data_IF_647658905182
#
_entry.id   IF_647658905182
#
_cell.length_a   1.000
_cell.length_b   1.000
_cell.length_c   1.000
_cell.angle_alpha   90.00
_cell.angle_beta   90.00
_cell.angle_gamma   90.00
#
_symmetry.space_group_name_H-M   'P 1'
#
loop_
_entity.id
_entity.type
_entity.pdbx_description
1 polymer ?
#
# COMPACT_ATOMS: atom_id res chain seq x y z
N UNK A 1 34.01 -32.31 -31.25
CA UNK A 1 34.55 -31.46 -30.96
C UNK A 1 33.83 -30.29 -32.46
N UNK A 2 32.27 -29.98 -31.95
CA UNK A 2 31.51 -29.09 -32.89
C UNK A 2 30.38 -28.59 -32.10
N UNK A 3 30.85 -27.94 -31.53
CA UNK A 3 29.42 -27.53 -29.81
C UNK A 3 29.35 -25.99 -30.37
N UNK A 4 30.25 -25.35 -30.78
CA UNK A 4 30.33 -23.81 -31.08
C UNK A 4 29.42 -23.26 -32.17
N UNK A 5 29.55 -23.78 -33.31
CA UNK A 5 29.23 -23.54 -34.52
C UNK A 5 27.49 -23.86 -34.57
N UNK A 6 27.03 -24.49 -34.00
CA UNK A 6 25.51 -25.23 -33.22
C UNK A 6 25.03 -24.13 -32.40
N UNK A 7 25.52 -24.34 -31.55
CA UNK A 7 25.26 -22.86 -30.93
C UNK A 7 25.00 -21.67 -31.42
N UNK A 8 26.08 -21.41 -32.35
CA UNK A 8 25.83 -19.79 -32.89
C UNK A 8 24.80 -19.90 -33.67
N UNK A 9 24.69 -20.96 -34.19
CA UNK A 9 23.90 -21.02 -35.23
C UNK A 9 22.36 -21.27 -35.07
N UNK A 10 22.35 -21.75 -33.76
CA UNK A 10 21.05 -21.82 -32.56
C UNK A 10 20.56 -20.23 -32.19
N UNK A 11 21.71 -19.51 -31.90
CA UNK A 11 21.32 -18.12 -31.43
C UNK A 11 21.56 -16.88 -32.53
N UNK A 12 21.69 -17.66 -34.00
CA UNK A 12 21.60 -16.90 -35.14
C UNK A 12 20.03 -17.06 -35.20
N UNK A 13 19.45 -18.19 -34.99
CA UNK A 13 17.81 -18.58 -36.09
C UNK A 13 17.06 -18.07 -34.71
N UNK A 14 17.77 -18.09 -33.31
CA UNK A 14 16.48 -16.95 -32.21
C UNK A 14 16.43 -16.05 -32.58
N UNK A 15 17.65 -15.05 -32.76
CA UNK A 15 17.67 -13.61 -33.42
C UNK A 15 17.02 -13.57 -34.66
N UNK A 16 17.37 -14.20 -35.32
CA UNK A 16 15.98 -14.12 -37.35
C UNK A 16 14.41 -14.19 -36.28
N UNK A 17 14.39 -15.36 -35.61
CA UNK A 17 13.22 -15.60 -35.09
C UNK A 17 12.41 -14.09 -34.69
N UNK A 18 13.31 -13.71 -33.26
CA UNK A 18 13.22 -12.55 -32.84
C UNK A 18 12.52 -11.16 -33.72
N UNK A 19 13.22 -11.15 -34.47
CA UNK A 19 13.27 -10.30 -35.59
C UNK A 19 11.73 -10.32 -36.64
N UNK A 20 12.02 -11.54 -36.96
CA UNK A 20 10.82 -12.15 -37.56
C UNK A 20 9.27 -11.74 -36.84
N UNK A 21 9.51 -12.12 -35.62
CA UNK A 21 8.20 -11.85 -34.74
C UNK A 21 8.05 -10.34 -34.38
N UNK A 22 8.93 -10.00 -34.46
CA UNK A 22 9.17 -8.10 -34.07
C UNK A 22 8.94 -7.63 -35.54
N UNK A 23 8.86 -7.56 -36.67
CA UNK A 23 8.39 -7.57 -38.33
C UNK A 23 6.72 -7.89 -38.03
N UNK A 24 6.46 -9.21 -38.24
CA UNK A 24 4.94 -9.59 -37.85
C UNK A 24 4.08 -8.72 -37.00
N UNK A 25 5.04 -8.24 -35.78
CA UNK A 25 4.13 -7.52 -34.83
C UNK A 25 4.27 -5.82 -34.99
N UNK A 26 5.31 -5.93 -36.03
CA UNK A 26 5.27 -4.31 -36.36
C UNK A 26 4.22 -3.62 -37.18
N UNK A 27 3.41 -4.14 -37.50
CA UNK A 27 2.24 -4.28 -38.22
C UNK A 27 0.96 -3.31 -37.40
N UNK A 28 1.39 -3.33 -36.57
CA UNK A 28 0.37 -2.49 -35.71
C UNK A 28 0.53 -1.76 -34.09
N UNK A 29 1.90 -2.25 -33.20
CA UNK A 29 1.49 -1.31 -32.25
C UNK A 29 3.32 -0.72 -32.05
N UNK A 30 3.44 0.45 -32.40
CA UNK A 30 4.62 1.15 -31.75
C UNK A 30 4.76 1.66 -30.26
N UNK A 31 3.90 0.92 -29.70
CA UNK A 31 3.52 1.02 -28.09
C UNK A 31 3.58 -0.77 -27.05
N UNK A 32 4.53 -0.08 -26.35
CA UNK A 32 4.56 -1.45 -25.01
C UNK A 32 4.13 -0.81 -23.59
N UNK A 33 3.17 -2.06 -23.12
CA UNK A 33 2.97 -1.46 -21.61
C UNK A 33 4.12 -1.99 -20.33
N UNK A 34 4.67 -1.38 -19.37
CA UNK A 34 5.42 -1.45 -18.64
C UNK A 34 4.78 -1.49 -17.29
N UNK A 35 4.71 -2.44 -16.27
CA UNK A 35 4.18 -1.79 -14.77
C UNK A 35 2.92 -0.81 -14.92
N UNK A 36 2.02 -0.90 -15.53
CA UNK A 36 0.30 -0.24 -16.00
C UNK A 36 1.22 0.93 -16.75
N UNK A 37 1.93 1.02 -17.04
CA UNK A 37 2.39 2.69 -17.66
C UNK A 37 2.53 1.79 -19.03
N UNK A 38 2.07 3.09 -20.30
CA UNK A 38 2.18 2.53 -21.72
C UNK A 38 3.13 3.41 -21.89
N UNK A 39 4.28 3.20 -23.03
CA UNK A 39 5.18 3.41 -23.58
C UNK A 39 5.06 3.70 -24.98
N UNK A 40 5.16 4.85 -25.94
CA UNK A 40 5.23 4.92 -27.22
C UNK A 40 6.39 5.20 -27.42
N UNK A 41 6.91 4.56 -28.89
CA UNK A 41 8.35 4.46 -29.72
C UNK A 41 8.21 6.12 -30.41
N UNK A 42 8.94 7.05 -29.95
CA UNK A 42 9.33 8.38 -31.21
C UNK A 42 10.32 8.27 -32.22
N UNK A 43 9.78 9.00 -32.81
CA UNK A 43 10.73 9.11 -34.45
C UNK A 43 12.21 9.16 -34.06
N UNK A 44 12.75 9.65 -33.00
CA UNK A 44 14.51 9.51 -32.75
C UNK A 44 14.98 7.89 -31.88
N UNK A 45 13.70 7.03 -32.02
CA UNK A 45 14.05 5.71 -31.45
C UNK A 45 13.92 5.38 -30.04
N UNK A 46 13.92 6.73 -29.30
CA UNK A 46 12.94 6.59 -27.66
C UNK A 46 12.42 6.31 -27.52
N UNK A 47 11.94 5.60 -26.39
CA UNK A 47 10.23 5.09 -25.91
C UNK A 47 9.85 6.10 -24.47
N UNK A 48 9.04 7.09 -25.28
CA UNK A 48 8.49 7.82 -24.36
C UNK A 48 7.23 7.19 -23.49
N UNK A 49 7.21 7.62 -22.21
CA UNK A 49 5.70 7.52 -21.76
C UNK A 49 4.69 8.29 -22.45
N UNK A 50 3.85 7.38 -22.60
CA UNK A 50 2.36 7.83 -23.17
C UNK A 50 2.21 8.69 -22.32
N UNK A 51 1.39 9.21 -21.76
CA UNK A 51 0.83 9.92 -20.83
C UNK A 51 -0.49 9.97 -21.33
N UNK A 52 -1.03 8.72 -21.09
CA UNK A 52 -2.45 8.35 -21.86
C UNK A 52 -3.38 8.78 -20.55
N UNK A 53 -4.40 9.90 -21.03
CA UNK A 53 -5.56 10.54 -20.21
C UNK A 53 -5.14 11.53 -19.44
N UNK A 54 -6.19 13.04 -19.48
CA UNK A 54 -6.70 13.71 -18.77
C UNK A 54 -7.06 12.89 -17.80
N UNK A 55 -6.15 13.20 -16.14
CA UNK A 55 -6.08 12.88 -15.20
C UNK A 55 -5.71 13.92 -14.28
N UNK A 56 -5.52 15.42 -14.76
CA UNK A 56 -5.48 16.47 -14.13
C UNK A 56 -7.40 16.90 -13.55
N UNK A 57 -7.26 17.17 -12.69
CA UNK A 57 -8.58 18.01 -11.92
C UNK A 57 -8.33 19.05 -12.58
N UNK A 58 -9.25 19.92 -13.00
CA UNK A 58 -9.11 21.20 -13.76
C UNK A 58 -10.66 21.78 -12.70
N UNK A 59 -9.23 23.29 -12.20
CA UNK A 59 -10.09 24.30 -10.96
C UNK A 59 -9.92 25.79 -11.40
N UNK A 60 -10.53 26.47 -11.22
CA UNK A 60 -10.41 27.63 -11.69
C UNK A 60 -9.51 28.40 -10.77
N UNK A 61 -8.69 29.51 -11.50
CA UNK A 61 -7.90 30.67 -11.15
C UNK A 61 -8.70 31.60 -10.34
N UNK A 62 -9.77 32.00 -10.67
CA UNK A 62 -10.20 32.91 -9.30
C UNK A 62 -11.90 32.72 -9.12
N UNK A 63 -11.80 33.57 -8.16
CA UNK A 63 -13.69 33.33 -7.34
C UNK A 63 -14.66 33.32 -7.93
N UNK A 64 -14.33 34.38 -8.97
CA UNK A 64 -15.26 34.94 -9.83
C UNK A 64 -16.15 33.76 -10.63
N UNK A 65 -15.17 32.93 -11.19
CA UNK A 65 -15.00 31.83 -12.08
C UNK A 65 -15.62 30.21 -11.57
N UNK A 66 -15.10 30.40 -10.29
CA UNK A 66 -15.65 29.09 -9.37
C UNK A 66 -17.01 29.03 -9.61
N UNK A 67 -18.09 30.14 -10.37
CA UNK A 67 -19.57 29.51 -10.73
C UNK A 67 -19.35 28.22 -11.64
N UNK A 68 -18.38 28.52 -12.71
CA UNK A 68 -18.46 27.55 -13.54
C UNK A 68 -18.28 25.91 -13.28
N UNK A 69 -17.90 25.36 -11.78
CA UNK A 69 -18.02 24.60 -11.40
C UNK A 69 -16.87 23.46 -12.62
N UNK A 70 -16.06 24.13 -12.47
CA UNK A 70 -14.73 23.56 -13.42
C UNK A 70 -14.93 22.25 -13.17
N UNK A 71 -14.13 21.82 -11.33
CA UNK A 71 -14.08 20.88 -11.16
C UNK A 71 -14.84 19.69 -11.23
N UNK A 72 -16.25 19.74 -11.21
CA UNK A 72 -17.66 18.73 -11.46
C UNK A 72 -17.66 18.38 -12.55
N UNK A 73 -17.20 19.27 -13.83
CA UNK A 73 -16.97 19.05 -14.94
C UNK A 73 -16.05 18.09 -15.45
N UNK A 74 -15.00 18.54 -14.78
CA UNK A 74 -13.49 17.91 -15.25
C UNK A 74 -14.23 16.58 -14.62
N UNK A 75 -13.76 16.72 -12.96
CA UNK A 75 -14.16 15.16 -12.59
C UNK A 75 -15.03 14.35 -12.84
N UNK A 76 -16.27 14.45 -13.52
CA UNK A 76 -16.70 13.73 -14.13
C UNK A 76 -16.91 13.72 -15.72
N UNK A 77 -15.73 14.42 -16.74
CA UNK A 77 -15.58 13.80 -18.03
C UNK A 77 -14.22 13.00 -17.68
N UNK A 78 -13.32 12.92 -16.35
CA UNK A 78 -12.31 11.80 -15.69
C UNK A 78 -13.28 10.69 -15.53
N UNK A 79 -13.89 10.57 -14.69
CA UNK A 79 -14.88 9.54 -14.62
C UNK A 79 -15.43 8.53 -15.49
N UNK A 80 -16.33 9.49 -16.53
CA UNK A 80 -16.46 8.93 -17.81
C UNK A 80 -15.50 8.20 -18.42
N UNK A 81 -14.31 8.35 -18.81
CA UNK A 81 -13.20 8.02 -19.29
C UNK A 81 -12.99 6.22 -18.75
N UNK A 82 -13.58 6.27 -17.43
CA UNK A 82 -13.01 5.36 -16.72
C UNK A 82 -13.88 4.05 -17.01
N UNK A 83 -14.56 4.20 -17.54
CA UNK A 83 -15.56 2.91 -17.98
C UNK A 83 -17.01 2.88 -17.19
N UNK A 84 -17.62 2.25 -16.85
CA UNK A 84 -19.13 2.51 -15.83
C UNK A 84 -19.15 2.52 -14.81
N UNK A 85 -18.39 3.64 -14.20
CA UNK A 85 -18.27 3.97 -13.02
C UNK A 85 -19.73 4.57 -12.15
N UNK A 86 -19.46 5.63 -13.26
CA UNK A 86 -20.58 6.69 -13.54
C UNK A 86 -22.39 5.68 -13.17
N UNK A 87 -22.20 4.56 -14.03
CA UNK A 87 -23.44 3.64 -13.92
C UNK A 87 -23.52 3.06 -12.73
N UNK A 88 -22.48 1.67 -12.20
CA UNK A 88 -22.83 1.08 -11.49
C UNK A 88 -22.76 1.34 -10.17
N UNK A 89 -21.22 2.26 -9.90
CA UNK A 89 -20.84 3.29 -8.68
C UNK A 89 -21.12 4.72 -8.42
N UNK A 90 -22.65 5.27 -8.62
CA UNK A 90 -22.71 6.27 -8.58
C UNK A 90 -22.48 6.81 -7.33
N UNK A 91 -22.44 6.70 -6.08
CA UNK A 91 -22.74 6.59 -5.12
C UNK A 91 -21.30 7.41 -4.60
N UNK A 92 -20.46 6.58 -5.17
CA UNK A 92 -19.36 6.58 -4.80
C UNK A 92 -18.36 8.00 -6.01
N UNK A 93 -19.40 7.87 -7.23
CA UNK A 93 -18.61 8.96 -8.06
C UNK A 93 -19.10 10.84 -7.92
N UNK A 94 -20.57 10.46 -7.02
CA UNK A 94 -21.15 11.45 -6.75
C UNK A 94 -19.92 12.19 -5.46
N UNK A 95 -19.66 10.98 -4.80
CA UNK A 95 -18.88 11.54 -3.57
C UNK A 95 -17.43 12.23 -4.31
N UNK A 96 -16.80 11.33 -4.87
CA UNK A 96 -15.58 12.21 -5.90
C UNK A 96 -15.95 13.72 -6.47
N UNK A 97 -16.96 13.65 -7.22
CA UNK A 97 -17.44 14.71 -7.83
C UNK A 97 -17.50 16.23 -7.08
N UNK A 98 -18.03 15.63 -5.52
CA UNK A 98 -18.78 16.72 -4.75
C UNK A 98 -17.71 16.97 -4.18
N UNK A 99 -16.45 16.02 -3.62
CA UNK A 99 -15.35 16.63 -3.02
C UNK A 99 -14.56 17.23 -4.18
N UNK A 100 -14.27 16.92 -5.25
CA UNK A 100 -13.72 17.56 -6.63
C UNK A 100 -13.83 19.17 -6.25
N UNK A 101 -14.91 19.52 -6.08
CA UNK A 101 -15.43 20.51 -6.31
C UNK A 101 -15.00 21.47 -4.62
N UNK A 102 -15.17 20.90 -2.92
CA UNK A 102 -14.50 21.18 -2.13
C UNK A 102 -12.89 21.59 -2.35
N UNK A 103 -12.37 20.52 -3.14
CA UNK A 103 -10.94 20.31 -3.24
C UNK A 103 -10.59 22.13 -3.86
N UNK A 104 -11.20 22.02 -4.88
CA UNK A 104 -11.04 23.60 -5.24
C UNK A 104 -11.70 24.65 -4.68
N UNK A 105 -12.82 24.72 -3.84
CA UNK A 105 -13.08 25.54 -3.05
C UNK A 105 -12.27 26.63 -2.10
N UNK A 106 -11.78 25.54 -1.42
CA UNK A 106 -10.68 25.08 -0.30
C UNK A 106 -9.82 24.88 -0.35
N UNK A 107 -9.08 25.22 -1.93
CA UNK A 107 -7.19 25.11 -2.16
C UNK A 107 -6.64 23.59 -1.52
N UNK A 108 -7.38 22.77 -1.55
CA UNK A 108 -6.98 21.57 -0.73
C UNK A 108 -5.69 20.85 -1.28
N UNK A 109 -4.85 21.51 -2.36
CA UNK A 109 -3.84 21.10 -3.18
C UNK A 109 -2.54 22.02 -3.28
N UNK A 110 -1.99 21.28 -3.78
CA UNK A 110 -0.29 21.89 -3.81
C UNK A 110 0.59 21.73 -5.00
N UNK A 111 1.27 22.63 -5.29
CA UNK A 111 1.51 22.26 -6.56
C UNK A 111 2.26 21.03 -7.14
N UNK A 112 2.79 19.88 -6.16
CA UNK A 112 3.04 18.85 -6.87
C UNK A 112 1.39 17.54 -6.78
N UNK A 113 0.59 18.41 -6.58
CA UNK A 113 -1.25 17.73 -6.68
C UNK A 113 -1.24 17.60 -8.23
N UNK A 114 -2.23 16.52 -8.72
CA UNK A 114 -2.34 16.10 -10.12
C UNK A 114 -3.63 17.27 -10.32
N UNK A 115 -3.34 18.54 -10.31
CA UNK A 115 -4.51 19.33 -10.59
C UNK A 115 -3.96 20.81 -11.61
N UNK A 116 -4.71 21.24 -12.73
CA UNK A 116 -3.99 22.18 -13.21
C UNK A 116 -5.50 23.35 -13.75
N UNK A 117 -4.93 24.52 -14.36
CA UNK A 117 -5.89 25.12 -14.81
C UNK A 117 -6.39 24.92 -16.17
N UNK A 118 -7.66 25.70 -16.51
CA UNK A 118 -8.02 25.40 -18.29
C UNK A 118 -7.71 25.43 -18.95
N UNK A 119 -6.52 26.53 -19.24
CA UNK A 119 -5.18 27.06 -20.23
C UNK A 119 -3.97 25.57 -19.83
N UNK A 120 -3.95 25.11 -19.46
CA UNK A 120 -2.76 24.10 -19.44
C UNK A 120 -3.59 23.08 -19.29
N UNK A 121 -4.56 22.83 -19.58
CA UNK A 121 -5.63 21.52 -19.84
C UNK A 121 -5.30 20.82 -21.07
N UNK A 122 -5.18 19.39 -21.54
CA UNK A 122 -5.08 18.83 -22.10
C UNK A 122 -6.72 18.28 -23.21
N UNK A 123 -7.54 18.57 -22.21
CA UNK A 123 -9.00 18.75 -23.15
C UNK A 123 -10.26 19.85 -21.94
N UNK A 124 -11.17 20.28 -22.73
CA UNK A 124 -11.91 20.95 -22.69
C UNK A 124 -13.55 20.67 -21.55
N UNK A 125 -13.58 20.39 -20.72
CA UNK A 125 -14.61 19.83 -20.06
C UNK A 125 -15.99 20.56 -19.69
N UNK A 126 -15.86 21.31 -20.22
CA UNK A 126 -17.69 22.15 -21.31
C UNK A 126 -18.24 20.89 -21.90
N UNK A 127 -17.88 20.43 -22.72
CA UNK A 127 -18.10 19.28 -23.63
C UNK A 127 -19.36 18.08 -23.00
N UNK A 128 -18.75 17.57 -21.84
CA UNK A 128 -19.50 17.23 -20.76
C UNK A 128 -20.40 18.15 -19.89
N UNK A 129 -20.55 19.47 -19.80
CA UNK A 129 -21.58 20.23 -18.89
C UNK A 129 -22.95 19.75 -18.60
N UNK A 130 -23.74 19.67 -20.01
CA UNK A 130 -25.04 19.04 -19.78
C UNK A 130 -25.75 17.67 -19.26
N UNK A 131 -24.11 16.74 -19.42
CA UNK A 131 -24.13 15.31 -18.94
C UNK A 131 -24.04 15.55 -17.12
N UNK A 132 -23.34 16.58 -17.15
CA UNK A 132 -21.98 16.30 -15.76
C UNK A 132 -23.54 17.53 -14.58
N UNK A 133 -24.14 18.24 -15.04
CA UNK A 133 -25.03 19.13 -14.39
C UNK A 133 -26.21 18.42 -13.80
N UNK A 134 -26.53 17.27 -15.03
CA UNK A 134 -27.76 16.08 -15.16
C UNK A 134 -27.60 15.10 -13.92
N UNK A 135 -26.50 14.80 -13.85
CA UNK A 135 -26.03 13.80 -13.33
C UNK A 135 -25.87 14.35 -11.84
N UNK A 136 -25.59 15.31 -11.40
CA UNK A 136 -25.84 15.46 -9.86
C UNK A 136 -27.19 16.38 -9.70
N UNK A 137 -27.92 16.46 -10.43
CA UNK A 137 -29.40 17.24 -10.34
C UNK A 137 -30.00 15.56 -9.22
N UNK A 138 -30.94 16.13 -8.73
CA UNK A 138 -32.09 15.64 -7.50
C UNK A 138 -30.78 15.25 -6.34
N UNK A 139 -29.90 15.18 -6.19
CA UNK A 139 -29.13 15.20 -4.66
C UNK A 139 -29.45 16.48 -3.70
N UNK A 140 -29.72 16.17 -2.57
CA UNK A 140 -30.32 16.99 -1.67
C UNK A 140 -29.06 17.63 -1.05
N UNK A 141 -29.42 18.51 -0.61
CA UNK A 141 -28.15 19.43 0.59
C UNK A 141 -27.69 18.67 1.09
N UNK A 142 -28.59 17.50 2.46
CA UNK A 142 -28.29 16.69 3.15
C UNK A 142 -27.01 15.34 2.64
N UNK A 143 -27.67 14.48 1.46
CA UNK A 143 -26.85 14.14 1.03
C UNK A 143 -26.13 14.58 0.34
N UNK A 144 -25.70 15.43 -0.04
CA UNK A 144 -24.16 15.94 -0.71
C UNK A 144 -23.11 16.17 0.60
N UNK A 145 -23.58 16.67 1.50
CA UNK A 145 -22.85 16.67 2.70
C UNK A 145 -22.42 15.45 3.04
N UNK A 146 -22.91 14.51 2.63
CA UNK A 146 -22.65 12.96 2.91
C UNK A 146 -21.82 12.59 1.96
N UNK A 147 -21.97 12.53 0.76
CA UNK A 147 -20.92 12.35 -0.30
C UNK A 147 -19.46 12.93 0.05
N UNK A 148 -19.76 14.78 0.15
CA UNK A 148 -18.58 15.49 0.61
C UNK A 148 -17.38 14.43 1.54
N UNK A 149 -18.39 14.21 2.86
CA UNK A 149 -17.97 13.20 4.23
C UNK A 149 -17.22 12.41 3.71
N UNK A 150 -17.58 11.23 2.74
CA UNK A 150 -16.92 10.37 2.04
C UNK A 150 -16.47 10.19 1.49
N UNK A 151 -15.74 10.83 0.48
CA UNK A 151 -15.21 11.41 -0.37
C UNK A 151 -13.75 11.92 0.19
N UNK A 152 -13.83 12.81 1.82
CA UNK A 152 -12.62 13.09 2.20
C UNK A 152 -12.78 12.03 3.27
N UNK A 153 -13.34 10.96 3.46
CA UNK A 153 -12.79 9.76 4.38
C UNK A 153 -11.92 9.06 3.51
N UNK A 154 -12.62 8.59 1.93
CA UNK A 154 -11.58 8.02 1.03
C UNK A 154 -10.60 8.52 0.38
N UNK A 155 -10.27 10.05 0.56
CA UNK A 155 -9.24 10.64 0.25
C UNK A 155 -8.13 10.52 1.48
N UNK A 156 -8.35 10.62 2.45
CA UNK A 156 -8.08 10.30 3.97
C UNK A 156 -6.90 8.49 4.06
N UNK A 157 -8.19 7.74 4.03
CA UNK A 157 -7.79 6.38 3.51
C UNK A 157 -6.77 6.01 2.56
N UNK A 158 -7.01 6.78 1.19
CA UNK A 158 -6.02 6.27 -0.16
C UNK A 158 -4.01 7.13 0.42
N UNK A 159 -4.62 8.27 1.23
CA UNK A 159 -3.23 8.74 2.18
C UNK A 159 -2.53 8.17 2.71
N UNK A 160 -3.55 7.56 3.60
CA UNK A 160 -2.59 6.43 4.79
C UNK A 160 -2.31 5.56 4.01
N UNK A 161 -2.98 4.63 3.05
CA UNK A 161 -2.30 3.57 2.00
C UNK A 161 -0.95 4.63 1.19
N UNK A 162 -1.05 5.08 0.75
CA UNK A 162 0.38 5.67 0.17
C UNK A 162 1.30 5.90 1.62
N UNK A 163 1.29 6.31 2.73
CA UNK A 163 1.73 6.01 3.64
C UNK A 163 2.52 5.01 3.93
N UNK A 164 1.92 3.41 3.47
CA UNK A 164 1.76 2.31 4.44
C UNK A 164 2.11 1.53 2.63
N UNK A 165 2.38 2.30 2.09
CA UNK A 165 2.44 0.97 0.45
C UNK A 165 3.80 1.18 0.23
N UNK A 166 4.62 0.37 0.29
CA UNK A 166 5.81 0.23 -0.98
C UNK A 166 5.65 0.14 -2.21
N UNK A 167 5.20 1.02 -3.61
CA UNK A 167 4.73 1.07 -4.37
C UNK A 167 4.77 0.41 -5.35
N UNK A 168 4.91 -0.62 -5.47
CA UNK A 168 4.83 -2.08 -6.09
C UNK A 168 3.86 -2.86 -6.69
N UNK A 169 3.56 -2.04 -7.11
CA UNK A 169 1.80 -2.53 -7.66
C UNK A 169 1.97 -3.01 -8.92
N UNK A 170 1.89 -4.35 -9.09
CA UNK A 170 1.94 -5.46 -10.09
C UNK A 170 0.44 -5.97 -10.37
N UNK A 171 -0.02 -5.91 -9.57
CA UNK A 171 -1.61 -5.28 -10.45
C UNK A 171 -2.85 -4.76 -9.54
N UNK A 172 -3.83 -3.87 -10.60
CA UNK A 172 -4.65 -3.25 -10.18
C UNK A 172 -5.49 -3.61 -9.00
N UNK A 173 -5.17 -3.22 -7.64
CA UNK A 173 -5.80 -3.98 -6.65
C UNK A 173 -6.37 -2.61 -5.63
N UNK A 174 -7.40 -2.53 -4.67
CA UNK A 174 -7.02 -1.46 -3.65
C UNK A 174 -6.40 -2.08 -2.39
N UNK A 175 -5.62 -1.50 -1.93
CA UNK A 175 -4.80 -1.99 -0.63
C UNK A 175 -5.22 -1.00 0.62
N UNK A 176 -5.37 -1.45 1.70
CA UNK A 176 -4.95 -0.56 2.54
C UNK A 176 -6.57 -1.13 3.51
N UNK A 177 -6.51 -1.12 4.79
CA UNK A 177 -7.81 -1.54 5.15
C UNK A 177 -8.83 -0.60 5.59
N UNK A 178 -9.04 1.07 6.01
CA UNK A 178 -9.32 1.70 5.53
C UNK A 178 -9.94 2.06 4.68
N UNK A 179 -9.13 2.17 3.19
CA UNK A 179 -9.90 2.11 1.62
C UNK A 179 -10.55 1.15 1.50
N UNK A 180 -10.02 -0.33 1.88
CA UNK A 180 -11.14 -1.45 1.54
C UNK A 180 -12.56 -1.33 2.05
N UNK A 181 -12.23 -1.39 3.63
CA UNK A 181 -13.81 -1.06 4.41
C UNK A 181 -14.66 -0.17 3.61
N UNK A 182 -14.48 1.17 3.40
CA UNK A 182 -15.13 2.65 3.04
C UNK A 182 -15.85 1.88 1.69
N UNK A 183 -14.71 1.23 0.56
CA UNK A 183 -15.23 1.10 -0.30
C UNK A 183 -16.22 -0.03 -0.51
N UNK A 184 -15.96 -1.51 0.27
CA UNK A 184 -17.40 -2.10 0.45
C UNK A 184 -18.47 -1.79 0.73
N UNK A 185 -18.46 -1.09 2.21
CA UNK A 185 -19.62 -0.54 2.87
C UNK A 185 -20.23 0.66 1.90
N UNK A 186 -19.80 1.33 0.73
CA UNK A 186 -20.29 2.74 -0.10
C UNK A 186 -20.84 1.90 -1.37
N UNK A 187 -20.05 0.34 -1.79
CA UNK A 187 -19.99 0.50 -3.11
C UNK A 187 -20.23 -1.28 -3.49
N UNK A 188 -20.51 -2.15 -2.61
CA UNK A 188 -20.18 -3.45 -2.45
C UNK A 188 -19.12 -4.11 -2.26
N UNK A 189 -18.38 -5.32 -2.00
CA UNK A 189 -17.01 -6.59 -2.69
C UNK A 189 -16.72 -6.42 -3.71
N UNK A 190 -17.99 -6.37 -4.70
CA UNK A 190 -17.02 -6.55 -6.43
C UNK A 190 -16.77 -5.25 -6.48
N UNK A 191 -17.09 -4.16 -6.13
CA UNK A 191 -16.21 -2.39 -6.20
C UNK A 191 -14.24 -2.59 -5.80
N UNK A 192 -14.24 -3.70 -4.70
CA UNK A 192 -12.48 -4.10 -4.49
C UNK A 192 -11.82 -4.73 -5.70
N UNK A 193 -12.49 -5.47 -6.75
CA UNK A 193 -11.93 -5.66 -7.87
C UNK A 193 -12.16 -5.58 -8.63
N UNK A 194 -12.99 -4.10 -8.96
CA UNK A 194 -12.85 -3.46 -10.37
C UNK A 194 -12.67 -2.53 -10.66
N UNK A 195 -11.83 -2.56 -11.93
CA UNK A 195 -10.80 -1.47 -12.27
C UNK A 195 -10.61 -0.51 -12.30
N UNK A 196 -12.50 -0.28 -12.79
CA UNK A 196 -13.10 1.47 -13.22
C UNK A 196 -12.86 1.84 -11.69
N UNK A 197 -13.49 1.41 -10.63
CA UNK A 197 -12.96 1.84 -9.47
C UNK A 197 -11.63 2.11 -9.29
N UNK A 198 -10.51 1.46 -9.44
CA UNK A 198 -9.34 1.44 -8.90
C UNK A 198 -8.71 2.27 -9.40
N UNK A 199 -8.89 2.73 -10.61
CA UNK A 199 -8.55 3.61 -11.83
C UNK A 199 -9.12 5.12 -11.08
N UNK A 200 -10.29 5.36 -10.88
CA UNK A 200 -10.93 6.76 -10.55
C UNK A 200 -10.53 7.04 -8.69
N UNK A 201 -10.58 5.75 -7.94
CA UNK A 201 -10.00 6.28 -7.16
C UNK A 201 -8.28 6.51 -7.07
N UNK A 202 -7.46 6.03 -8.09
CA UNK A 202 -6.22 6.50 -8.17
C UNK A 202 -5.99 7.70 -8.82
N UNK A 203 -7.30 8.14 -9.52
CA UNK A 203 -6.99 10.06 -10.26
C UNK A 203 -7.41 10.78 -8.80
N UNK A 204 -8.15 10.45 -8.52
CA UNK A 204 -9.08 11.05 -7.09
C UNK A 204 -7.77 11.29 -6.21
N UNK A 205 -7.33 10.25 -5.52
CA UNK A 205 -6.28 10.53 -4.45
C UNK A 205 -5.25 11.55 -4.91
N UNK A 206 -4.91 11.48 -6.46
CA UNK A 206 -3.80 12.55 -6.50
C UNK A 206 -4.00 14.09 -7.02
N UNK A 207 -5.51 14.65 -6.67
CA UNK A 207 -5.86 15.83 -6.83
C UNK A 207 -5.61 16.55 -5.39
N UNK A 208 -6.27 15.80 -4.85
CA UNK A 208 -5.74 15.88 -2.90
C UNK A 208 -4.11 16.16 -2.42
N UNK A 209 -3.66 17.51 -1.49
CA UNK A 209 -2.10 17.24 -1.51
C UNK A 209 -2.24 16.29 -0.27
N UNK A 210 -1.18 15.66 -0.20
CA UNK A 210 -0.52 14.61 0.82
C UNK A 210 -0.35 15.32 2.01
N UNK A 211 0.16 16.70 2.12
CA UNK A 211 0.73 17.06 3.32
C UNK A 211 -0.48 17.46 4.33
N UNK A 212 -1.60 18.28 3.72
CA UNK A 212 -2.87 18.92 3.88
C UNK A 212 -3.21 17.78 4.80
N UNK A 213 -3.19 16.59 4.40
CA UNK A 213 -4.27 15.31 4.84
C UNK A 213 -3.02 14.93 5.97
N UNK A 214 -1.88 14.47 5.75
CA UNK A 214 -0.83 14.23 7.00
C UNK A 214 -0.82 15.08 8.39
N UNK A 215 -1.42 16.47 7.90
CA UNK A 215 -1.41 17.76 9.04
C UNK A 215 -2.51 17.32 9.51
N UNK A 216 -4.07 16.80 8.96
CA UNK A 216 -5.29 15.96 9.27
C UNK A 216 -4.95 15.03 10.57
N UNK A 217 -4.29 14.51 9.93
CA UNK A 217 -4.22 13.44 10.90
C UNK A 217 -2.68 13.00 12.04
N UNK A 218 -2.28 14.62 12.13
CA UNK A 218 -1.48 14.84 12.63
C UNK A 218 -0.18 14.10 13.28
N UNK A 219 0.42 13.33 12.23
CA UNK A 219 2.00 12.91 11.46
C UNK A 219 2.68 13.57 12.10
N UNK A 220 3.89 13.68 13.36
CA UNK A 220 4.98 14.30 13.17
C UNK A 220 6.06 14.37 12.69
N UNK A 221 6.62 15.58 12.64
CA UNK A 221 7.96 15.90 11.51
C UNK A 221 7.42 16.34 10.14
N UNK A 222 6.00 16.74 10.00
CA UNK A 222 5.45 17.12 8.38
C UNK A 222 5.77 18.47 8.46
N UNK A 223 6.74 18.54 7.06
CA UNK A 223 6.97 19.76 6.52
C UNK A 223 5.87 20.49 5.34
N UNK A 224 5.10 21.40 6.14
CA UNK A 224 3.87 22.03 6.06
C UNK A 224 3.96 23.64 5.80
N UNK A 225 3.54 24.13 4.96
CA UNK A 225 3.61 25.89 5.19
C UNK A 225 2.25 26.06 5.53
N UNK A 226 2.18 27.59 5.83
CA UNK A 226 0.89 28.69 6.67
C UNK A 226 -0.09 28.10 5.92
N UNK A 227 0.49 28.71 4.26
CA UNK A 227 -1.25 28.83 3.64
C UNK A 227 -1.65 27.49 3.49
N UNK A 228 -0.98 26.38 2.89
CA UNK A 228 -1.58 24.82 3.05
C UNK A 228 -2.19 24.70 4.74
N UNK A 229 -1.89 24.84 5.68
CA UNK A 229 -2.22 24.65 6.74
C UNK A 229 -4.18 25.84 6.98
N UNK A 230 -3.77 26.62 6.58
CA UNK A 230 -5.33 27.82 6.47
C UNK A 230 -6.02 27.08 5.64
N UNK A 231 -5.64 26.62 4.15
CA UNK A 231 -6.32 25.82 3.35
C UNK A 231 -7.20 24.78 3.89
N UNK A 232 -6.65 24.03 4.70
CA UNK A 232 -7.02 22.53 5.13
C UNK A 232 -7.88 22.81 6.22
N UNK A 233 -7.68 24.25 6.84
CA UNK A 233 -9.00 24.68 8.05
C UNK A 233 -10.23 23.28 8.09
N UNK A 234 -10.59 23.97 7.02
CA UNK A 234 -11.94 23.41 6.96
C UNK A 234 -12.43 22.02 6.39
N UNK A 235 -11.32 21.74 6.13
CA UNK A 235 -11.08 19.86 5.83
C UNK A 235 -11.60 18.88 6.85
N UNK A 236 -12.66 18.51 6.65
CA UNK A 236 -13.40 17.40 8.13
C UNK A 236 -12.47 16.55 8.58
N UNK A 237 -12.93 16.47 9.71
CA UNK A 237 -12.29 15.03 11.07
C UNK A 237 -12.94 14.01 10.53
N UNK A 238 -12.23 13.01 9.76
CA UNK A 238 -12.21 11.72 9.51
C UNK A 238 -12.96 11.03 10.78
N UNK A 239 -13.58 10.34 11.15
CA UNK A 239 -13.36 8.79 12.25
C UNK A 239 -12.98 8.58 12.39
N UNK A 240 -12.14 8.14 14.22
CA UNK A 240 -11.25 7.66 14.65
C UNK A 240 -10.71 6.27 14.58
N UNK A 241 -11.24 5.55 14.08
CA UNK A 241 -10.85 4.23 13.42
C UNK A 241 -10.38 4.40 11.47
N UNK A 242 -10.45 5.21 11.28
CA UNK A 242 -9.57 5.58 10.07
C UNK A 242 -8.44 6.28 10.45
N UNK A 243 -8.26 7.24 11.45
CA UNK A 243 -7.30 7.82 11.59
C UNK A 243 -5.86 6.86 12.55
N UNK A 244 -6.47 5.93 13.29
CA UNK A 244 -5.80 4.94 14.20
C UNK A 244 -5.14 4.23 12.91
N UNK A 245 -5.80 3.84 11.81
CA UNK A 245 -4.99 3.01 10.80
C UNK A 245 -3.91 3.19 10.25
N UNK A 246 -3.59 4.60 10.32
CA UNK A 246 -2.14 5.23 10.29
C UNK A 246 -1.10 4.34 11.11
N UNK A 247 -1.47 4.26 12.29
CA UNK A 247 -0.40 3.58 13.53
C UNK A 247 0.08 2.59 12.90
N UNK A 248 -1.14 1.68 12.88
CA UNK A 248 -1.22 -0.35 12.02
C UNK A 248 -0.12 -0.41 11.33
N UNK A 249 0.94 0.29 10.99
CA UNK A 249 2.44 0.13 9.92
C UNK A 249 3.08 1.17 9.94
N UNK A 250 3.84 0.69 9.38
CA UNK A 250 5.29 1.55 9.24
C UNK A 250 5.11 2.39 7.76
N UNK A 251 5.76 3.42 7.77
CA UNK A 251 5.73 4.23 6.50
C UNK A 251 6.64 3.37 5.39
N UNK A 252 6.14 3.58 4.07
CA UNK A 252 6.80 3.11 3.22
C UNK A 252 8.67 3.04 3.01
N UNK A 253 8.64 1.98 3.06
CA UNK A 253 10.33 1.64 3.16
C UNK A 253 10.75 1.13 4.07
N UNK A 254 9.78 0.80 5.01
CA UNK A 254 10.12 0.31 6.87
C UNK A 254 9.43 -1.18 6.75
N UNK A 255 9.40 -1.78 5.54
CA UNK A 255 8.48 -2.95 5.97
C UNK A 255 9.23 -4.26 6.47
N UNK A 256 10.61 -4.18 5.95
CA UNK A 256 11.53 -5.30 6.67
C UNK A 256 11.43 -4.93 7.97
N UNK A 257 11.62 -3.67 8.72
CA UNK A 257 11.88 -3.03 10.20
C UNK A 257 10.28 -3.27 10.82
N UNK A 258 9.46 -3.09 10.36
CA UNK A 258 7.82 -3.43 10.95
C UNK A 258 8.31 -5.60 11.36
N UNK A 259 8.33 -5.73 9.87
CA UNK A 259 8.04 -7.01 9.91
C UNK A 259 8.85 -7.61 11.13
N UNK A 260 10.44 -7.55 10.85
CA UNK A 260 11.31 -7.65 12.23
C UNK A 260 10.43 -7.56 13.92
N UNK A 261 9.93 -6.73 13.63
CA UNK A 261 9.53 -5.85 15.22
C UNK A 261 8.57 -6.84 15.34
N UNK A 262 7.61 -6.77 14.80
CA UNK A 262 6.33 -7.48 14.55
C UNK A 262 6.61 -9.27 15.26
N UNK A 263 7.11 -9.81 14.59
CA UNK A 263 8.10 -11.21 14.62
C UNK A 263 8.22 -11.04 16.27
N UNK A 264 9.34 -10.03 16.45
CA UNK A 264 10.38 -10.00 18.09
C UNK A 264 8.71 -9.84 19.07
N UNK A 265 7.87 -8.81 19.26
CA UNK A 265 7.10 -9.00 19.73
C UNK A 265 6.36 -10.21 20.06
N UNK A 266 5.42 -11.01 18.72
CA UNK A 266 5.27 -12.28 18.66
C UNK A 266 5.66 -13.20 19.87
N UNK A 267 7.58 -13.06 19.16
CA UNK A 267 8.17 -14.09 20.21
C UNK A 267 7.97 -13.95 21.26
N UNK A 268 8.29 -12.51 21.91
CA UNK A 268 8.41 -12.25 23.30
C UNK A 268 6.71 -12.56 23.97
N UNK A 269 5.90 -12.67 23.05
CA UNK A 269 4.84 -13.31 23.89
C UNK A 269 4.40 -14.55 23.70
N UNK A 270 5.36 -15.23 23.53
CA UNK A 270 5.46 -16.74 23.26
C UNK A 270 6.43 -17.42 24.13
N UNK A 271 6.26 -18.42 24.38
CA UNK A 271 7.01 -19.63 25.09
C UNK A 271 8.62 -19.90 24.51
N UNK A 272 8.59 -18.76 23.53
CA UNK A 272 9.64 -19.47 22.63
C UNK A 272 10.58 -18.27 23.11
N UNK A 273 10.09 -16.80 23.27
CA UNK A 273 10.41 -15.60 23.61
C UNK A 273 11.54 -15.54 24.40
N UNK A 274 11.46 -16.51 25.86
CA UNK A 274 12.21 -16.96 26.66
C UNK A 274 13.49 -17.57 26.47
N UNK A 275 13.19 -18.47 25.66
CA UNK A 275 14.29 -19.86 25.32
C UNK A 275 15.27 -19.30 24.41
N UNK A 276 14.92 -18.35 23.13
CA UNK A 276 15.32 -18.32 22.04
C UNK A 276 16.65 -17.18 22.18
N UNK A 277 17.68 -17.09 21.96
CA UNK A 277 18.91 -15.99 22.24
C UNK A 277 18.96 -15.39 21.15
N UNK A 278 18.50 -14.18 20.52
CA UNK A 278 18.84 -13.35 19.45
C UNK A 278 20.26 -13.55 19.32
N UNK A 279 20.92 -13.72 18.12
CA UNK A 279 22.52 -13.48 17.75
C UNK A 279 23.10 -11.93 18.23
N UNK A 280 24.04 -12.02 18.38
CA UNK A 280 24.88 -11.08 19.37
C UNK A 280 24.93 -10.05 17.95
N UNK A 281 25.23 -10.38 17.00
CA UNK A 281 25.71 -9.91 15.38
C UNK A 281 24.27 -9.05 14.89
N UNK A 282 23.07 -9.38 14.97
CA UNK A 282 22.20 -8.58 14.51
C UNK A 282 21.94 -7.13 16.01
N UNK A 283 22.41 -6.95 16.99
CA UNK A 283 22.52 -5.93 17.59
C UNK A 283 21.03 -5.35 17.72
N UNK A 284 20.30 -6.29 18.65
CA UNK A 284 18.65 -5.63 19.27
C UNK A 284 18.51 -4.93 19.22
N UNK A 285 19.37 -3.95 20.53
CA UNK A 285 19.36 -3.04 20.98
C UNK A 285 19.78 -1.75 20.23
N UNK A 286 20.39 -1.41 18.90
CA UNK A 286 20.05 -1.02 17.72
C UNK A 286 19.31 -0.88 17.05
N UNK A 287 18.81 -2.68 16.88
CA UNK A 287 17.37 -2.26 15.97
C UNK A 287 15.96 -1.59 16.88
N UNK A 288 16.01 -2.14 18.38
CA UNK A 288 15.05 -1.51 19.55
C UNK A 288 15.06 0.23 18.79
N UNK A 289 16.45 0.35 19.23
CA UNK A 289 16.24 2.17 18.81
C UNK A 289 15.88 2.92 17.04
N UNK A 290 16.17 2.07 16.31
CA UNK A 290 15.41 2.20 15.19
C UNK A 290 14.71 2.26 15.20
N UNK A 291 13.56 1.30 15.61
CA UNK A 291 12.40 1.42 15.18
C UNK A 291 11.28 2.49 16.38
N UNK A 292 12.06 2.75 17.50
CA UNK A 292 11.49 4.14 18.31
C UNK A 292 11.94 5.35 16.82
N UNK A 293 13.28 5.67 16.64
CA UNK A 293 13.16 6.62 15.72
C UNK A 293 12.40 6.46 14.61
N UNK A 294 11.69 5.74 14.32
CA UNK A 294 10.70 5.41 13.02
C UNK A 294 9.47 6.04 13.98
N UNK A 295 9.18 5.95 14.86
CA UNK A 295 7.94 5.91 15.64
C UNK A 295 8.09 7.48 15.75
N UNK A 296 8.86 8.21 16.18
CA UNK A 296 8.89 9.39 16.88
C UNK A 296 8.60 10.33 15.50
N UNK A 297 9.55 10.15 14.30
CA UNK A 297 9.48 11.18 13.05
C UNK A 297 9.28 9.52 11.90
N UNK A 298 7.73 9.35 11.41
CA UNK A 298 8.20 8.54 10.08
C UNK A 298 8.32 9.20 9.32
N UNK A 299 7.91 10.04 9.27
CA UNK A 299 7.81 11.20 7.72
C UNK A 299 9.70 11.00 7.27
N UNK A 300 10.53 10.91 7.63
CA UNK A 300 12.08 10.75 7.85
C UNK A 300 12.52 9.81 7.13
N UNK A 301 11.38 8.83 7.50
CA UNK A 301 12.26 7.15 6.75
C UNK A 301 11.17 6.71 5.73
N UNK A 302 10.16 7.55 5.31
CA UNK A 302 9.18 7.11 4.10
C UNK A 302 10.13 7.42 2.88
N UNK A 303 9.66 6.51 2.11
CA UNK A 303 10.72 6.44 0.36
C UNK A 303 10.41 7.69 -0.09
N UNK A 304 9.45 8.23 -0.33
CA UNK A 304 9.23 9.94 -0.79
C UNK A 304 9.54 10.84 0.01
N UNK A 305 9.96 10.62 1.03
CA UNK A 305 10.33 11.70 1.75
C UNK A 305 11.43 12.83 1.22
N UNK A 306 12.07 12.79 0.80
CA UNK A 306 13.31 13.95 0.12
C UNK A 306 11.95 13.98 -1.15
N UNK A 307 11.89 13.37 -2.06
CA UNK A 307 11.03 13.81 -3.12
C UNK A 307 10.07 14.49 -3.46
N UNK A 308 9.18 14.54 -2.04
CA UNK A 308 7.81 15.50 -1.85
C UNK A 308 8.38 16.10 -0.94
N UNK A 309 9.56 16.50 -0.32
CA UNK A 309 9.47 17.37 0.75
C UNK A 309 8.79 17.10 2.09
N UNK A 310 8.61 15.61 2.81
CA UNK A 310 7.29 15.50 3.61
C UNK A 310 7.89 15.70 5.04
N UNK A 311 9.50 15.67 5.26
CA UNK A 311 9.91 15.76 6.55
C UNK A 311 10.35 17.37 6.78
N UNK A 312 10.46 18.06 7.53
CA UNK A 312 11.29 19.13 8.35
C UNK A 312 12.65 18.85 8.46
N UNK A 313 12.43 17.36 8.73
CA UNK A 313 14.42 16.91 9.18
C UNK A 313 14.84 16.26 7.34
N UNK A 314 16.02 15.98 7.78
CA UNK A 314 16.46 15.73 6.19
C UNK A 314 16.17 13.99 6.16
N UNK A 315 15.36 13.24 5.20
CA UNK A 315 15.03 12.05 4.72
C UNK A 315 16.23 11.12 4.74
N UNK A 316 16.11 10.16 5.57
CA UNK A 316 16.78 9.03 6.06
C UNK A 316 16.25 7.69 4.64
N UNK A 317 16.85 7.37 3.90
CA UNK A 317 17.22 5.88 2.89
C UNK A 317 17.74 5.04 4.21
N UNK A 318 16.12 4.38 4.43
CA UNK A 318 16.45 3.31 5.53
C UNK A 318 17.52 2.13 5.23
N UNK A 319 17.48 1.54 4.45
CA UNK A 319 18.83 0.81 3.58
C UNK A 319 20.12 1.38 4.05
N UNK A 320 20.52 2.71 3.90
CA UNK A 320 22.00 3.00 3.94
C UNK A 320 22.64 2.75 5.39
N UNK A 321 21.42 2.76 6.05
CA UNK A 321 21.59 2.70 7.95
C UNK A 321 20.97 1.29 8.92
N UNK A 322 20.11 0.83 7.95
CA UNK A 322 19.89 -0.52 8.38
C UNK A 322 20.28 -1.86 7.76
N UNK A 323 21.88 -1.73 7.14
CA UNK A 323 22.12 -2.53 6.13
C UNK A 323 22.32 -4.27 6.90
N UNK A 324 22.08 -4.69 7.49
CA UNK A 324 22.11 -6.08 8.79
C UNK A 324 20.26 -6.29 8.56
N UNK A 325 19.49 -5.51 7.81
CA UNK A 325 18.33 -6.49 7.45
C UNK A 325 17.85 -7.55 6.85
N UNK A 326 19.05 -8.06 5.73
CA UNK A 326 18.66 -9.02 5.16
C UNK A 326 18.60 -10.05 6.28
N UNK A 327 20.24 -10.10 7.14
CA UNK A 327 20.53 -11.20 8.30
C UNK A 327 19.15 -11.01 9.56
N UNK A 328 18.73 -10.21 9.92
CA UNK A 328 17.66 -9.97 10.44
C UNK A 328 16.25 -11.05 9.97
N UNK A 329 16.02 -10.71 8.66
CA UNK A 329 15.21 -11.53 8.07
C UNK A 329 15.64 -13.20 7.72
N UNK A 330 16.54 -13.65 7.80
CA UNK A 330 17.17 -14.60 7.30
C UNK A 330 16.98 -15.79 8.94
N UNK A 331 17.17 -14.86 10.22
CA UNK A 331 17.45 -15.13 11.41
C UNK A 331 15.75 -15.52 11.94
N UNK A 332 15.13 -14.66 11.79
CA UNK A 332 13.44 -14.57 11.97
C UNK A 332 12.55 -15.63 10.88
N UNK A 333 13.17 -15.53 9.63
CA UNK A 333 12.51 -16.51 8.27
C UNK A 333 12.97 -18.16 9.35
N UNK A 334 13.93 -18.40 9.89
CA UNK A 334 14.69 -19.48 10.31
C UNK A 334 13.97 -19.83 11.38
N UNK A 335 13.95 -19.05 12.40
CA UNK A 335 13.10 -19.09 13.66
C UNK A 335 11.51 -19.79 13.39
N UNK A 336 10.72 -19.00 12.31
CA UNK A 336 9.14 -19.03 12.46
C UNK A 336 9.47 -20.59 11.27
N UNK A 337 9.72 -20.60 10.30
CA UNK A 337 9.79 -22.05 10.17
C UNK A 337 9.89 -22.95 11.02
N UNK A 338 10.94 -23.02 12.00
CA UNK A 338 11.20 -24.21 12.92
C UNK A 338 10.35 -24.21 13.73
N UNK A 339 9.84 -23.14 14.27
CA UNK A 339 8.60 -23.52 14.96
C UNK A 339 7.44 -23.73 14.95
N UNK A 340 7.11 -23.29 13.30
CA UNK A 340 5.59 -23.70 12.61
C UNK A 340 4.45 -23.34 13.38
N UNK A 341 3.47 -24.09 13.46
CA UNK A 341 2.04 -23.72 13.60
C UNK A 341 1.91 -23.85 15.54
N UNK A 342 2.46 -24.91 16.00
CA UNK A 342 2.98 -25.31 17.46
C UNK A 342 2.92 -24.64 18.36
N UNK A 343 1.91 -24.23 18.82
CA UNK A 343 1.76 -22.91 19.86
C UNK A 343 2.38 -21.50 19.67
N UNK A 344 2.07 -21.41 18.14
CA UNK A 344 2.46 -20.26 17.65
C UNK A 344 1.62 -19.71 16.27
N UNK A 345 0.46 -19.90 16.58
CA UNK A 345 -0.68 -19.91 15.50
C UNK A 345 -0.53 -18.63 14.18
N UNK A 346 -0.31 -17.37 15.34
CA UNK A 346 -0.02 -15.90 15.14
C UNK A 346 1.59 -15.49 14.13
N UNK A 347 2.31 -16.19 14.91
CA UNK A 347 3.56 -16.42 14.04
C UNK A 347 3.61 -17.31 12.65
N UNK A 348 2.84 -18.05 12.83
CA UNK A 348 3.16 -19.09 11.40
C UNK A 348 2.26 -18.25 10.25
N UNK A 349 1.05 -17.50 10.52
CA UNK A 349 0.53 -16.39 9.23
C UNK A 349 1.69 -15.61 8.93
N UNK A 350 2.87 -15.17 9.43
CA UNK A 350 3.96 -14.28 9.52
C UNK A 350 4.66 -14.85 8.14
N UNK A 351 4.44 -16.27 7.89
CA UNK A 351 5.77 -16.97 6.96
C UNK A 351 4.93 -16.98 5.69
N UNK A 352 3.56 -16.13 5.24
CA UNK A 352 2.87 -15.98 4.37
C UNK A 352 3.69 -14.66 3.81
N UNK A 353 4.28 -13.94 4.04
CA UNK A 353 4.72 -13.16 3.47
C UNK A 353 5.71 -13.13 2.49
N UNK A 354 5.80 -12.40 1.35
CA UNK A 354 6.57 -12.33 0.41
C UNK A 354 7.62 -12.01 0.91
N UNK A 355 8.47 -11.28 2.49
CA UNK A 355 9.62 -11.07 2.70
C UNK A 355 10.21 -11.70 3.74
N UNK A 356 9.64 -12.84 3.91
CA UNK A 356 9.75 -14.44 4.54
C UNK A 356 10.45 -15.25 3.75
N UNK A 357 11.85 -15.67 4.34
CA UNK A 357 12.45 -16.67 3.15
C UNK A 357 11.91 -17.87 3.09
N UNK A 358 11.75 -18.72 2.23
CA UNK A 358 11.07 -20.26 1.97
C UNK A 358 11.85 -21.02 2.84
N UNK A 359 11.38 -21.99 3.30
CA UNK A 359 11.48 -23.40 4.17
C UNK A 359 13.13 -23.43 3.49
N UNK A 360 13.38 -24.28 2.07
CA UNK A 360 14.30 -24.69 1.40
C UNK A 360 15.90 -23.53 1.71
N UNK A 361 15.34 -22.31 1.49
CA UNK A 361 16.36 -21.59 2.02
C UNK A 361 16.72 -21.28 3.72
N UNK A 362 16.19 -21.89 4.37
CA UNK A 362 16.48 -21.64 5.63
C UNK A 362 16.88 -23.44 6.63
N UNK A 363 16.57 -23.87 5.80
CA UNK A 363 16.32 -25.24 7.43
C UNK A 363 18.12 -25.65 7.18
N UNK A 364 19.33 -25.17 6.47
CA UNK A 364 20.55 -25.80 6.80
C UNK A 364 20.95 -23.99 7.54
N UNK A 365 20.00 -23.36 7.80
CA UNK A 365 21.00 -22.44 8.85
C UNK A 365 20.50 -22.89 10.79
N UNK A 366 21.96 -22.30 11.08
CA UNK A 366 22.27 -22.80 12.54
C UNK A 366 20.78 -22.16 13.13
N UNK A 367 20.10 -21.52 13.17
CA UNK A 367 19.13 -21.15 13.87
C UNK A 367 18.11 -21.62 13.60
N UNK A 368 18.01 -21.85 12.47
CA UNK A 368 16.40 -23.22 12.38
C UNK A 368 16.79 -24.94 12.79
N UNK A 369 18.23 -25.20 12.72
CA UNK A 369 18.90 -26.39 13.13
C UNK A 369 18.56 -26.18 14.43
N UNK A 370 18.88 -25.10 15.20
CA UNK A 370 18.39 -24.91 17.16
C UNK A 370 17.19 -24.47 17.68
N UNK A 371 16.52 -23.95 16.90
CA UNK A 371 15.11 -23.72 17.03
C UNK A 371 14.55 -25.36 17.08
N UNK A 372 14.27 -26.25 16.16
CA UNK A 372 13.98 -27.37 15.62
C UNK A 372 14.22 -28.29 17.22
N UNK A 373 15.37 -27.91 17.66
CA UNK A 373 15.89 -29.29 18.75
C UNK A 373 15.14 -28.69 19.54
N UNK A 374 14.86 -27.20 19.86
CA UNK A 374 14.29 -26.58 21.39
C UNK A 374 12.71 -27.04 21.08
N UNK A 375 12.71 -27.01 19.62
CA UNK A 375 10.61 -27.08 19.15
C UNK A 375 10.79 -28.51 19.66
N UNK A 376 11.77 -30.06 19.64
CA UNK A 376 11.42 -30.62 19.88
C UNK A 376 11.23 -30.97 21.83
N UNK A 377 12.47 -30.66 22.40
CA UNK A 377 12.58 -31.03 23.51
C UNK A 377 11.24 -29.82 24.30
N UNK A 378 10.16 -28.86 24.04
CA UNK A 378 9.61 -28.89 24.66
C UNK A 378 8.06 -29.60 24.04
N UNK A 379 8.07 -30.10 23.17
CA UNK A 379 6.89 -31.19 22.49
C UNK A 379 7.05 -32.39 23.75
N UNK A 380 7.94 -32.29 23.90
CA UNK A 380 8.82 -33.70 24.55
C UNK A 380 8.33 -33.65 26.23
N UNK A 381 8.65 -32.61 26.55
CA UNK A 381 8.34 -32.25 28.03
C UNK A 381 6.43 -31.86 27.84
N UNK A 382 5.78 -31.73 27.09
CA UNK A 382 4.44 -31.54 27.33
C UNK A 382 3.69 -32.74 26.78
N UNK A 383 4.45 -33.87 26.39
CA UNK A 383 3.53 -35.10 26.18
C UNK A 383 4.46 -35.85 27.66
N UNK A 384 5.41 -36.12 28.17
CA UNK A 384 5.57 -36.38 29.42
C UNK A 384 5.08 -35.82 30.39
N UNK A 385 4.34 -34.93 30.20
CA UNK A 385 4.13 -33.81 31.51
C UNK A 385 2.31 -34.19 31.16
N UNK A 386 1.49 -34.74 29.86
CA UNK A 386 0.49 -35.23 29.84
C UNK A 386 0.28 -36.65 30.12
N UNK A 387 1.26 -37.30 29.82
CA UNK A 387 1.44 -39.15 30.62
C UNK A 387 1.70 -39.06 31.78
N UNK A 388 2.89 -37.65 32.25
CA UNK A 388 1.97 -37.89 34.01
C UNK A 388 1.17 -37.80 34.08
N UNK A 389 -0.01 -36.90 34.03
CA UNK A 389 -1.26 -36.60 34.11
C UNK A 389 -2.19 -37.67 33.82
N UNK A 390 -1.55 -38.59 32.94
CA UNK A 390 -2.29 -39.34 32.34
C UNK A 390 -2.17 -40.87 33.64
N UNK A 391 -0.76 -40.76 33.51
CA UNK A 391 -0.35 -41.89 34.78
C UNK A 391 -0.26 -41.63 36.06
N UNK A 392 -1.19 -40.29 36.84
CA UNK A 392 -1.86 -40.09 38.19
C UNK A 392 -2.97 -40.40 38.15
N UNK A 393 -3.65 -39.96 37.18
CA UNK A 393 -5.31 -40.55 36.73
C UNK A 393 -5.43 -42.31 37.00
N UNK A 394 -4.58 -42.89 36.23
CA UNK A 394 -4.47 -44.41 36.24
C UNK A 394 -3.75 -44.63 37.58
N UNK A 395 -3.32 -44.07 38.80
CA UNK A 395 -2.94 -44.38 40.20
C UNK A 395 -3.92 -44.30 40.91
N UNK A 396 -5.03 -43.98 40.80
CA UNK A 396 -6.21 -43.41 41.53
C UNK A 396 -7.56 -44.58 41.70
N UNK A 397 -7.45 -45.60 40.71
CA UNK A 397 -8.12 -46.31 40.44
C UNK A 397 -8.34 -47.84 40.91
N UNK A 398 -7.81 -48.38 42.02
CA UNK A 398 -7.93 -49.89 42.48
C UNK A 398 -7.83 -49.24 44.02
N UNK A 399 -8.73 -49.56 44.65
CA UNK A 399 -9.00 -49.86 45.60
C UNK A 399 -10.81 -49.58 46.00
N UNK A 400 -11.56 -51.08 45.87
CA UNK A 400 -12.99 -51.41 45.81
C UNK A 400 -13.57 -51.59 47.39
N UNK A 401 -14.78 -51.09 47.88
CA UNK A 401 -14.75 -51.80 48.66
C UNK A 401 -15.63 -51.50 49.95
N UNK A 402 -16.93 -51.36 49.71
CA UNK A 402 -18.14 -51.91 50.66
C UNK A 402 -18.35 -51.47 52.02
N UNK A 403 -19.08 -50.66 52.56
CA UNK A 403 -20.48 -50.47 52.54
C UNK A 403 -21.36 -49.43 53.05
#
# INVERSE_FOLDING_TARGET
MLILPDISKNLVSICDGIIENQQQASQNTNEYSKNGKKYKLTSNGQFIRVQGEAKHLLVSESYEDFKSNLSILSSYHILRSHGTLLERYRNLALAIIFTSREIELNKWYEPTSKVCNLESSQYNPQYVEKDALNYITNVSQASRREYIKLGCMILTATKINFFQTDHNVTSPTLEGYALRRLIAESCGDDALCNIDVYNSLRAFSHWCSIKGVFYKLEIPGLKIDSALIHNFKSFPTVPGWIRETIKGRYPAGCSKCSLIKKTLYLLDNSIYGQLLSIPADLNYKSFLKLCKDIELDPLKYHIRSGSLGLSIEPSIELHRIFNNANKWIMWISSVLHAIGEYRFAEGSKMITSNKIFKLNKVKDQKAYKETVKLVQEIRGMSDEAAVRSFGLSNSLSTQIGFT
#
